data_IF_977400491289
#
_entry.id   IF_977400491289
#
_cell.length_a   1.000
_cell.length_b   1.000
_cell.length_c   1.000
_cell.angle_alpha   90.00
_cell.angle_beta   90.00
_cell.angle_gamma   90.00
#
_symmetry.space_group_name_H-M   'P 1'
#
loop_
_entity.id
_entity.type
_entity.pdbx_description
1 polymer ?
#
# COMPACT_ATOMS: atom_id res chain seq x y z
N UNK A 1 8.98 -12.37 -11.54
CA UNK A 1 7.43 -12.86 -12.30
C UNK A 1 6.85 -11.77 -13.44
N UNK A 2 6.58 -10.68 -13.12
CA UNK A 2 5.99 -9.37 -13.95
C UNK A 2 7.68 -9.90 -15.22
N UNK A 3 8.60 -9.86 -15.01
CA UNK A 3 9.75 -10.26 -16.33
C UNK A 3 9.43 -11.15 -16.74
N UNK A 4 9.43 -11.91 -16.55
CA UNK A 4 8.62 -13.00 -17.54
C UNK A 4 7.54 -13.03 -17.85
N UNK A 5 6.23 -11.96 -17.99
CA UNK A 5 4.84 -12.17 -18.80
C UNK A 5 4.35 -13.08 -17.28
N UNK A 6 4.64 -13.53 -16.64
CA UNK A 6 3.67 -14.78 -15.72
C UNK A 6 2.71 -13.99 -14.58
N UNK A 7 2.66 -12.90 -14.46
CA UNK A 7 1.96 -12.13 -13.65
C UNK A 7 1.99 -10.63 -13.79
N UNK A 8 0.95 -9.76 -14.05
CA UNK A 8 0.64 -7.85 -13.99
C UNK A 8 1.18 -7.44 -12.49
N UNK A 9 1.62 -6.83 -12.29
CA UNK A 9 1.76 -5.51 -10.65
C UNK A 9 1.70 -4.58 -11.09
N UNK A 10 0.12 -3.57 -10.22
CA UNK A 10 0.43 -2.71 -10.08
C UNK A 10 0.44 -2.27 -8.64
N UNK A 11 0.41 -1.08 -8.38
CA UNK A 11 0.46 0.06 -6.80
C UNK A 11 0.33 0.70 -6.64
N UNK A 12 -0.28 1.54 -5.46
CA UNK A 12 -0.51 2.92 -5.22
C UNK A 12 -0.06 2.87 -3.57
N UNK A 13 0.31 3.96 -3.48
CA UNK A 13 0.52 4.39 -2.13
C UNK A 13 -0.12 5.77 -1.62
N UNK A 14 -0.65 5.76 -0.64
CA UNK A 14 -1.34 7.16 -0.34
C UNK A 14 -0.07 7.97 0.26
N UNK A 15 -0.08 9.15 0.61
CA UNK A 15 0.64 10.00 1.51
C UNK A 15 -0.09 11.42 1.83
N UNK A 16 -0.27 11.75 2.83
CA UNK A 16 -1.15 12.88 3.51
C UNK A 16 -0.54 14.04 3.13
N UNK A 17 0.53 13.97 2.57
CA UNK A 17 1.26 15.15 1.60
C UNK A 17 1.12 15.61 0.44
N UNK A 18 0.73 14.77 -0.64
CA UNK A 18 0.74 14.54 -2.01
C UNK A 18 -1.16 15.00 -2.57
N UNK A 19 -1.23 15.73 -2.70
CA UNK A 19 -3.07 16.05 -2.93
C UNK A 19 -2.84 14.75 -4.24
N UNK A 20 -2.28 14.54 -5.28
CA UNK A 20 -2.60 13.75 -5.96
C UNK A 20 -2.61 12.02 -5.48
N UNK A 21 -2.08 11.85 -3.98
CA UNK A 21 -2.37 10.52 -3.48
C UNK A 21 -3.51 10.54 -2.28
N UNK A 22 -4.44 11.15 -2.48
CA UNK A 22 -5.10 11.49 -1.15
C UNK A 22 -6.46 10.77 -1.33
N UNK A 23 -6.67 10.45 -2.74
CA UNK A 23 -8.05 10.10 -3.06
C UNK A 23 -8.27 8.93 -4.27
N UNK A 24 -9.15 8.27 -4.56
CA UNK A 24 -9.99 7.16 -5.49
C UNK A 24 -9.18 7.49 -7.06
N UNK A 25 -9.50 8.93 -7.42
CA UNK A 25 -8.65 9.27 -8.66
C UNK A 25 -7.39 9.00 -8.69
N UNK A 26 -6.69 9.26 -7.84
CA UNK A 26 -5.01 9.40 -8.13
C UNK A 26 -4.80 7.65 -7.73
N UNK A 27 -5.43 6.95 -7.42
CA UNK A 27 -5.68 5.45 -7.14
C UNK A 27 -5.95 5.00 -8.81
N UNK A 28 -6.54 5.10 -8.89
CA UNK A 28 -7.32 4.62 -10.12
C UNK A 28 -6.26 5.02 -11.76
N UNK A 29 -6.11 6.06 -11.75
CA UNK A 29 -5.08 6.61 -12.60
C UNK A 29 -3.98 5.85 -12.48
N UNK A 30 -3.13 5.62 -11.30
CA UNK A 30 -2.25 5.22 -11.18
C UNK A 30 -2.35 3.74 -11.94
N UNK A 31 -3.22 3.06 -11.56
CA UNK A 31 -3.29 1.39 -11.67
C UNK A 31 -3.36 1.23 -12.77
N UNK A 32 -4.87 2.08 -13.44
CA UNK A 32 -4.77 1.98 -15.02
C UNK A 32 -3.78 2.08 -15.57
N UNK A 33 -3.04 2.69 -15.63
CA UNK A 33 -2.12 3.34 -16.34
C UNK A 33 -0.90 2.49 -16.54
N UNK A 34 -0.25 1.65 -14.99
CA UNK A 34 0.74 0.70 -14.83
C UNK A 34 0.17 -0.85 -15.08
N UNK A 35 -1.25 -1.09 -15.64
CA UNK A 35 -1.30 -1.96 -16.23
C UNK A 35 -1.41 -2.13 -17.50
N UNK A 36 -1.70 -0.67 -18.26
CA UNK A 36 -1.34 -0.82 -19.68
C UNK A 36 -0.33 -0.75 -19.89
N UNK A 37 0.75 -0.38 -18.94
CA UNK A 37 2.15 -0.41 -19.71
C UNK A 37 2.62 -1.82 -19.77
N UNK A 38 2.25 -2.51 -18.85
CA UNK A 38 2.85 -4.48 -18.74
C UNK A 38 1.94 -5.01 -19.87
N UNK A 39 0.70 -4.59 -19.78
CA UNK A 39 -0.02 -5.56 -21.39
C UNK A 39 -0.98 -4.99 -22.06
N UNK A 40 -0.50 -5.00 -23.33
CA UNK A 40 -0.98 -4.31 -24.95
C UNK A 40 -2.49 -4.45 -24.84
N UNK A 41 -3.56 -5.98 -24.19
CA UNK A 41 -4.69 -6.09 -24.59
C UNK A 41 -4.93 -4.98 -23.32
N UNK A 42 -4.40 -4.69 -21.36
CA UNK A 42 -4.81 -3.44 -20.89
C UNK A 42 -4.84 -2.15 -21.22
N UNK A 43 -3.70 -1.68 -22.45
CA UNK A 43 -3.28 -0.60 -23.09
C UNK A 43 -4.52 -0.17 -23.96
N UNK A 44 -4.89 -1.34 -25.00
CA UNK A 44 -6.09 -0.96 -25.95
C UNK A 44 -7.61 -0.51 -25.00
N UNK A 45 -7.51 -1.17 -24.19
CA UNK A 45 -8.82 -0.41 -23.26
C UNK A 45 -8.87 1.08 -22.40
N UNK A 46 -7.35 1.26 -22.38
CA UNK A 46 -7.28 2.61 -21.91
C UNK A 46 -7.15 3.41 -22.94
N UNK A 47 -7.01 3.09 -24.07
CA UNK A 47 -6.46 3.69 -25.65
C UNK A 47 -8.16 4.26 -26.13
N UNK A 48 -8.96 2.98 -25.71
CA UNK A 48 -10.59 3.12 -26.05
C UNK A 48 -11.15 4.55 -24.86
N UNK A 49 -10.68 4.25 -23.68
CA UNK A 49 -11.26 5.22 -22.76
C UNK A 49 -10.45 6.61 -23.28
N UNK A 50 -9.26 6.97 -23.60
CA UNK A 50 -9.27 8.08 -24.17
C UNK A 50 -9.82 8.54 -24.92
N UNK A 51 -9.96 7.77 -26.43
CA UNK A 51 -10.77 7.95 -27.95
C UNK A 51 -11.76 8.51 -26.82
N UNK A 52 -12.80 7.85 -26.53
CA UNK A 52 -14.05 7.96 -25.61
C UNK A 52 -14.65 9.55 -25.36
N UNK A 53 -13.18 9.94 -24.79
CA UNK A 53 -12.96 11.48 -23.91
C UNK A 53 -12.44 12.14 -24.81
N UNK A 54 -12.84 12.09 -26.24
CA UNK A 54 -12.61 13.64 -27.49
C UNK A 54 -10.91 13.43 -27.67
N UNK A 55 -10.13 12.65 -27.33
CA UNK A 55 -8.32 12.23 -26.98
C UNK A 55 -7.80 13.44 -26.38
N UNK A 56 -8.72 13.22 -25.16
CA UNK A 56 -7.61 13.40 -24.03
C UNK A 56 -8.73 15.17 -24.08
N UNK A 57 -9.45 15.88 -24.17
CA UNK A 57 -9.88 17.56 -24.33
C UNK A 57 -10.59 17.36 -23.08
N UNK A 58 -11.59 15.85 -22.79
CA UNK A 58 -12.24 15.88 -21.37
C UNK A 58 -11.47 14.52 -20.68
N UNK A 59 -11.40 14.86 -19.30
CA UNK A 59 -10.68 13.80 -18.43
C UNK A 59 -12.06 12.86 -18.04
N UNK A 60 -11.94 11.87 -18.02
CA UNK A 60 -12.95 10.81 -17.34
C UNK A 60 -13.27 10.73 -16.11
N UNK A 61 -14.47 11.11 -15.65
CA UNK A 61 -15.45 10.45 -14.60
C UNK A 61 -14.36 9.61 -13.57
N UNK A 62 -14.17 9.70 -12.37
CA UNK A 62 -14.33 8.34 -11.39
C UNK A 62 -14.33 7.08 -12.00
N UNK A 63 -15.88 6.99 -12.22
CA UNK A 63 -17.01 5.92 -12.58
C UNK A 63 -15.95 5.33 -13.95
N UNK A 64 -15.87 5.94 -14.69
CA UNK A 64 -14.98 5.48 -16.33
C UNK A 64 -13.99 5.14 -15.63
N UNK A 65 -13.07 5.28 -15.25
CA UNK A 65 -11.64 4.70 -14.45
C UNK A 65 -12.19 3.40 -14.14
N UNK A 66 -12.99 3.82 -12.88
CA UNK A 66 -13.52 2.29 -12.25
C UNK A 66 -14.06 1.37 -13.34
N UNK A 67 -14.94 1.89 -14.46
CA UNK A 67 -15.27 0.83 -15.23
C UNK A 67 -14.00 0.27 -16.52
N UNK A 68 -12.78 1.07 -16.78
CA UNK A 68 -11.75 0.99 -17.32
C UNK A 68 -10.73 -0.28 -16.51
N UNK A 69 -10.96 0.02 -15.21
CA UNK A 69 -10.00 -0.92 -14.47
C UNK A 69 -11.01 -2.34 -14.48
N UNK A 70 -12.03 -2.33 -14.07
CA UNK A 70 -12.94 -3.81 -14.06
C UNK A 70 -12.79 -4.14 -15.56
N UNK A 71 -13.21 -3.48 -16.52
CA UNK A 71 -12.70 -4.20 -17.98
C UNK A 71 -11.16 -5.14 -18.15
N UNK A 72 -10.65 -4.07 -17.35
CA UNK A 72 -9.14 -4.50 -17.54
C UNK A 72 -8.84 -5.58 -16.90
N UNK A 73 -9.67 -6.10 -15.15
CA UNK A 73 -9.55 -7.42 -14.75
C UNK A 73 -10.27 -8.39 -15.37
N UNK A 74 -11.42 -8.17 -16.39
CA UNK A 74 -12.48 -9.05 -17.10
C UNK A 74 -11.79 -9.91 -18.59
N UNK A 75 -10.37 -9.18 -18.19
CA UNK A 75 -10.00 -9.82 -20.14
C UNK A 75 -10.09 -11.12 -19.85
N UNK A 76 -10.24 -11.68 -21.03
CA UNK A 76 -9.84 -13.73 -21.10
C UNK A 76 -8.29 -13.59 -20.65
N UNK A 77 -8.06 -14.85 -20.35
CA UNK A 77 -6.53 -15.50 -20.74
C UNK A 77 -5.13 -14.11 -19.88
N UNK A 78 -5.69 -13.60 -19.03
CA UNK A 78 -4.64 -12.33 -18.21
C UNK A 78 -4.30 -13.15 -16.88
N UNK A 79 -3.30 -13.13 -16.96
CA UNK A 79 -2.04 -13.62 -15.81
C UNK A 79 -2.76 -12.82 -14.68
N UNK A 80 -2.16 -14.12 -13.56
CA UNK A 80 -2.44 -12.76 -12.10
C UNK A 80 -2.46 -11.73 -11.66
N UNK A 81 -2.98 -10.71 -11.41
CA UNK A 81 -3.36 -9.79 -11.34
C UNK A 81 -3.05 -9.03 -9.95
N UNK A 82 -1.95 -8.80 -10.03
CA UNK A 82 -1.32 -7.82 -8.07
C UNK A 82 -1.74 -6.77 -7.99
N UNK A 83 -2.82 -6.16 -6.95
CA UNK A 83 -2.82 -4.86 -6.39
C UNK A 83 -2.69 -4.38 -5.17
N UNK A 84 -1.17 -3.59 -5.30
CA UNK A 84 -0.62 -3.56 -3.82
C UNK A 84 -1.79 -1.78 -3.92
N UNK A 85 -2.05 -1.34 -2.34
CA UNK A 85 -2.79 -0.11 -2.33
C UNK A 85 -2.15 -0.43 -0.55
N UNK A 86 -1.01 0.46 -0.99
CA UNK A 86 -0.23 1.04 0.66
C UNK A 86 -0.49 2.42 1.59
N UNK A 87 -1.03 2.36 2.96
CA UNK A 87 -0.92 3.09 3.51
C UNK A 87 -2.67 3.40 3.50
N UNK A 88 -3.25 2.81 3.29
CA UNK A 88 -4.72 3.59 3.20
C UNK A 88 -4.99 4.65 4.73
N UNK A 89 -4.87 4.19 5.77
CA UNK A 89 -4.51 5.36 6.79
C UNK A 89 -4.25 6.66 6.53
N UNK A 90 -3.54 6.61 5.56
CA UNK A 90 -3.25 8.39 4.74
C UNK A 90 -4.00 8.77 3.68
N UNK A 91 -5.16 8.41 3.44
CA UNK A 91 -5.83 8.58 3.00
C UNK A 91 -6.96 9.50 3.76
N UNK A 92 -7.38 10.68 3.21
CA UNK A 92 -7.85 11.34 4.18
C UNK A 92 -9.60 11.32 4.42
N UNK A 93 -9.68 11.02 6.45
CA UNK A 93 -11.29 10.73 6.46
C UNK A 93 -11.84 12.42 6.76
N UNK A 94 -12.07 13.43 5.88
CA UNK A 94 -12.66 14.18 6.25
C UNK A 94 -14.42 13.84 6.37
N UNK A 95 -14.68 14.76 7.37
CA UNK A 95 -16.00 14.58 7.44
C UNK A 95 -16.92 15.99 6.40
N UNK A 96 -17.89 14.59 5.72
CA UNK A 96 -18.25 15.63 4.66
C UNK A 96 -19.54 14.34 4.04
N UNK A 97 -19.68 14.83 3.05
CA UNK A 97 -21.16 14.14 2.55
C UNK A 97 -20.35 12.18 1.96
N UNK A 98 -19.34 12.28 2.30
CA UNK A 98 -18.54 10.64 1.61
C UNK A 98 -17.10 11.10 1.40
N UNK A 99 -16.38 10.66 2.41
CA UNK A 99 -14.74 10.99 2.89
C UNK A 99 -14.29 10.19 1.58
N UNK A 100 -12.99 10.62 0.68
CA UNK A 100 -12.10 10.04 0.58
C UNK A 100 -11.72 8.89 0.42
N UNK A 101 -11.33 8.65 2.05
CA UNK A 101 -11.34 6.98 1.98
C UNK A 101 -12.43 6.30 1.99
N UNK A 102 -13.55 6.70 2.39
CA UNK A 102 -14.96 6.01 2.29
C UNK A 102 -15.26 5.49 0.77
N UNK A 103 -14.61 6.44 -0.17
CA UNK A 103 -14.73 5.77 -1.32
C UNK A 103 -13.15 5.01 -1.87
N UNK A 104 -12.56 4.93 -0.93
CA UNK A 104 -11.43 4.32 -1.07
C UNK A 104 -11.83 2.56 -1.06
N UNK A 105 -12.08 2.67 0.15
CA UNK A 105 -12.89 1.54 1.05
C UNK A 105 -13.98 0.51 0.16
N UNK A 106 -15.04 1.82 -0.51
CA UNK A 106 -16.29 1.08 -1.08
C UNK A 106 -15.73 0.73 -2.74
N UNK A 107 -14.80 0.78 -3.18
CA UNK A 107 -13.99 0.44 -4.42
C UNK A 107 -13.10 -0.89 -3.83
N UNK A 108 -13.04 -1.08 -3.02
CA UNK A 108 -12.00 -1.95 -3.14
C UNK A 108 -13.00 -3.48 -2.34
N UNK A 109 -13.96 -2.98 -1.69
CA UNK A 109 -15.10 -3.67 -1.25
C UNK A 109 -16.08 -4.53 -2.86
N UNK A 110 -16.32 -3.14 -3.70
CA UNK A 110 -17.06 -3.67 -5.13
C UNK A 110 -15.90 -4.38 -5.54
N UNK A 111 -14.52 -4.76 -5.82
CA UNK A 111 -13.46 -5.13 -6.65
C UNK A 111 -13.72 -6.18 -5.83
N UNK A 112 -13.51 -6.84 -4.59
CA UNK A 112 -13.55 -8.04 -4.22
C UNK A 112 -14.81 -8.34 -4.47
N UNK A 113 -15.81 -8.00 -4.19
CA UNK A 113 -17.33 -8.86 -4.76
C UNK A 113 -17.66 -9.05 -6.13
N UNK A 114 -17.06 -8.36 -7.04
CA UNK A 114 -16.53 -8.79 -8.22
C UNK A 114 -16.26 -9.96 -8.42
N UNK A 115 -15.60 -10.65 -8.08
CA UNK A 115 -15.09 -11.86 -7.72
C UNK A 115 -13.77 -12.39 -9.04
N UNK A 116 -13.29 -11.32 -9.26
CA UNK A 116 -11.99 -11.61 -10.42
C UNK A 116 -11.07 -12.63 -9.84
N UNK A 117 -11.40 -13.54 -10.78
CA UNK A 117 -10.63 -15.03 -10.26
C UNK A 117 -8.97 -14.72 -10.55
N UNK A 118 -8.69 -14.04 -11.47
CA UNK A 118 -7.45 -13.55 -11.63
C UNK A 118 -6.40 -12.31 -10.69
N UNK A 119 -7.40 -11.69 -9.78
CA UNK A 119 -7.51 -10.32 -8.70
C UNK A 119 -6.71 -11.03 -7.54
N UNK A 120 -5.47 -10.41 -7.11
CA UNK A 120 -4.92 -10.72 -5.80
C UNK A 120 -4.95 -9.12 -5.23
N UNK A 121 -5.33 -8.63 -4.76
CA UNK A 121 -5.13 -7.48 -3.60
C UNK A 121 -4.87 -7.58 -1.99
N UNK A 122 -3.73 -6.56 -2.16
CA UNK A 122 -2.77 -6.44 -0.74
C UNK A 122 -3.05 -5.15 -0.42
N UNK A 123 -3.75 -5.01 0.71
CA UNK A 123 -3.48 -3.71 1.55
C UNK A 123 -2.83 -3.63 2.60
N UNK A 124 -2.00 -2.54 2.92
CA UNK A 124 -1.21 -2.04 4.22
C UNK A 124 -2.14 -1.05 4.55
N UNK A 125 -2.55 -0.73 5.82
CA UNK A 125 -3.29 0.00 6.87
C UNK A 125 -3.06 0.09 8.46
N UNK A 126 -2.63 1.09 9.36
CA UNK A 126 -2.69 1.63 10.75
C UNK A 126 -4.46 0.32 11.20
N UNK A 127 -4.41 -0.33 12.02
CA UNK A 127 -5.38 -0.79 12.62
C UNK A 127 -6.36 0.77 12.82
N UNK A 128 -7.01 1.21 12.09
CA UNK A 128 -8.05 2.61 12.10
C UNK A 128 -9.49 1.56 12.12
N UNK A 129 -10.22 2.26 13.34
CA UNK A 129 -11.61 0.96 13.02
C UNK A 129 -12.49 0.87 12.30
N UNK A 130 -12.76 2.40 11.44
CA UNK A 130 -13.29 2.37 9.95
C UNK A 130 -12.70 1.64 8.66
N UNK A 131 -11.61 1.19 8.68
CA UNK A 131 -10.86 0.32 7.58
C UNK A 131 -10.69 -1.19 8.09
N UNK A 132 -10.90 -1.43 9.35
CA UNK A 132 -11.11 -2.54 9.54
C UNK A 132 -12.00 -3.18 9.77
N UNK A 133 -13.63 -2.24 10.27
CA UNK A 133 -14.66 -2.69 9.70
C UNK A 133 -14.94 -3.02 8.61
N UNK A 134 -14.87 -2.45 6.94
CA UNK A 134 -14.91 -2.81 5.88
C UNK A 134 -14.03 -3.41 5.18
N UNK A 135 -12.74 -4.08 5.62
CA UNK A 135 -11.92 -4.84 5.35
C UNK A 135 -11.74 -5.93 5.89
N UNK A 136 -11.71 -5.86 7.27
CA UNK A 136 -11.90 -7.67 7.88
C UNK A 136 -12.33 -8.63 7.46
N UNK A 137 -13.61 -8.34 7.34
CA UNK A 137 -14.22 -9.64 6.69
C UNK A 137 -14.11 -9.61 4.74
N UNK A 138 -13.96 -8.99 4.41
CA UNK A 138 -13.42 -9.25 3.47
C UNK A 138 -11.70 -9.94 3.02
N UNK A 139 -10.91 -9.79 3.99
CA UNK A 139 -10.07 -10.57 4.15
C UNK A 139 -9.72 -11.77 4.08
N UNK A 140 -8.77 -12.53 3.33
CA UNK A 140 -8.26 -14.07 2.93
C UNK A 140 -7.53 -14.14 4.15
N UNK A 141 -6.38 -13.14 4.80
CA UNK A 141 -5.37 -13.16 5.48
C UNK A 141 -5.33 -11.68 5.77
N UNK A 142 -4.95 -11.59 7.35
CA UNK A 142 -4.70 -10.37 7.81
C UNK A 142 -3.20 -10.80 8.61
N UNK A 143 -2.36 -9.86 8.80
CA UNK A 143 -0.64 -10.24 9.00
C UNK A 143 -0.74 -8.86 9.91
N UNK A 144 -0.84 -9.04 11.35
CA UNK A 144 0.27 -8.14 12.22
C UNK A 144 1.77 -7.31 11.86
N UNK A 145 2.48 -6.79 11.67
CA UNK A 145 3.29 -6.53 11.62
C UNK A 145 4.24 -5.92 12.98
N UNK A 146 3.44 -6.16 13.82
CA UNK A 146 3.64 -5.73 15.20
C UNK A 146 4.13 -6.90 16.05
N UNK A 147 4.05 -8.29 15.50
CA UNK A 147 3.70 -9.92 16.38
C UNK A 147 4.77 -10.26 15.75
N UNK A 148 5.36 -9.71 14.32
CA UNK A 148 6.75 -10.51 13.93
C UNK A 148 7.87 -10.15 15.03
N UNK A 149 8.30 -10.75 15.84
CA UNK A 149 9.67 -10.61 16.87
C UNK A 149 10.95 -9.98 16.02
N UNK A 150 11.09 -10.52 14.51
CA UNK A 150 11.94 -10.03 13.78
C UNK A 150 11.75 -8.80 13.00
N UNK A 151 10.69 -8.30 13.53
CA UNK A 151 10.82 -7.04 12.92
C UNK A 151 10.79 -5.71 14.37
N UNK A 152 10.51 -5.88 15.09
CA UNK A 152 11.17 -5.41 16.42
C UNK A 152 12.23 -5.21 16.73
N UNK A 153 13.44 -6.64 16.43
CA UNK A 153 14.94 -6.60 16.59
C UNK A 153 15.01 -5.76 15.12
N UNK A 154 14.51 -5.40 14.17
CA UNK A 154 14.98 -5.28 13.03
C UNK A 154 15.09 -3.20 13.46
N UNK A 155 13.87 -3.41 13.87
CA UNK A 155 13.86 -1.62 14.34
C UNK A 155 14.94 -1.43 15.60
N UNK A 156 15.08 -1.99 16.44
CA UNK A 156 15.66 -1.45 17.52
C UNK A 156 17.27 -1.49 17.01
N UNK A 157 18.11 -2.39 15.99
CA UNK A 157 18.91 -2.60 15.33
C UNK A 157 18.96 -1.04 14.54
N UNK A 158 18.04 -1.13 13.87
CA UNK A 158 18.06 0.31 12.82
C UNK A 158 18.62 1.50 14.20
N UNK A 159 17.63 2.17 15.06
CA UNK A 159 17.29 2.95 15.77
C UNK A 159 19.13 2.86 16.08
N UNK A 160 19.23 2.05 16.75
CA UNK A 160 20.70 1.80 17.52
C UNK A 160 21.82 2.01 15.99
N UNK A 161 21.70 1.95 15.03
CA UNK A 161 22.53 2.40 13.93
C UNK A 161 22.34 3.45 13.62
N UNK A 162 21.13 4.21 13.79
CA UNK A 162 21.27 5.47 12.80
C UNK A 162 21.49 6.49 14.32
N UNK A 163 21.21 6.40 15.56
CA UNK A 163 21.91 7.38 16.83
C UNK A 163 23.31 7.14 16.81
N UNK A 164 24.00 5.92 16.64
CA UNK A 164 25.28 5.73 16.72
C UNK A 164 26.03 5.91 15.56
N UNK A 165 25.33 6.26 14.28
CA UNK A 165 26.10 7.01 13.37
C UNK A 165 26.20 8.28 12.58
N UNK A 166 24.84 9.52 13.61
CA UNK A 166 24.62 10.54 13.41
C UNK A 166 25.51 11.60 13.93
N UNK A 167 25.98 12.36 13.10
CA UNK A 167 27.41 13.14 13.12
C UNK A 167 27.47 14.02 14.40
N UNK A 168 25.76 14.13 14.85
CA UNK A 168 25.45 15.38 15.83
C UNK A 168 25.39 14.68 17.06
N UNK A 169 24.76 13.21 16.93
CA UNK A 169 24.67 12.65 18.34
C UNK A 169 25.84 11.81 19.06
N UNK A 170 26.76 11.62 17.95
CA UNK A 170 27.93 11.32 18.43
C UNK A 170 28.83 12.52 19.85
N UNK A 171 28.62 13.68 18.99
CA UNK A 171 29.12 14.74 20.39
C UNK A 171 28.53 14.27 21.66
N UNK A 172 27.20 13.71 21.79
CA UNK A 172 26.62 13.79 23.03
C UNK A 172 26.99 12.60 24.06
N UNK A 173 26.76 12.73 25.34
CA UNK A 173 27.42 11.68 26.41
C UNK A 173 26.43 10.22 25.71
N UNK A 174 27.29 9.24 26.41
CA UNK A 174 26.47 7.64 26.48
C UNK A 174 25.30 7.50 27.07
N UNK A 175 25.00 8.12 28.13
CA UNK A 175 23.84 8.31 28.64
C UNK A 175 22.92 8.68 27.83
N UNK A 176 22.73 10.05 27.16
CA UNK A 176 22.29 10.98 26.29
C UNK A 176 21.56 10.61 25.32
N UNK A 177 22.67 9.34 24.64
CA UNK A 177 21.84 8.58 23.71
C UNK A 177 21.21 7.32 24.09
N UNK A 178 21.54 7.03 25.12
CA UNK A 178 20.85 5.53 25.35
C UNK A 178 19.32 6.30 25.70
N UNK A 179 19.08 7.08 26.28
CA UNK A 179 17.57 8.26 26.61
C UNK A 179 16.90 8.17 25.27
N UNK A 180 17.91 8.89 24.70
CA UNK A 180 17.06 8.88 23.18
C UNK A 180 16.79 7.59 22.32
N UNK A 181 17.59 6.30 22.45
CA UNK A 181 17.61 5.38 22.04
C UNK A 181 16.22 4.56 22.87
N UNK A 182 15.90 4.77 23.83
CA UNK A 182 15.32 4.12 24.42
C UNK A 182 13.76 4.58 24.36
N UNK A 183 13.74 5.83 24.27
CA UNK A 183 12.64 6.66 24.41
C UNK A 183 11.98 6.78 22.56
N UNK A 184 13.21 6.12 21.50
CA UNK A 184 12.63 5.90 20.02
C UNK A 184 12.01 4.89 20.00
N UNK A 185 12.71 3.60 20.79
CA UNK A 185 12.08 2.13 20.76
C UNK A 185 10.64 1.99 21.34
N UNK A 186 10.75 2.77 22.59
CA UNK A 186 9.05 3.12 23.51
C UNK A 186 8.18 3.82 22.81
N UNK A 187 8.55 4.87 21.42
CA UNK A 187 7.77 5.02 20.67
C UNK A 187 7.31 4.32 19.11
N UNK A 188 8.61 3.46 19.05
CA UNK A 188 8.13 2.50 17.75
C UNK A 188 7.28 1.12 18.17
N UNK A 189 7.53 1.17 19.30
CA UNK A 189 6.39 -0.34 19.97
C UNK A 189 4.88 -0.05 19.84
N UNK A 190 4.83 1.25 19.40
CA UNK A 190 3.01 1.59 18.98
C UNK A 190 2.71 1.88 17.88
N UNK A 191 3.68 1.68 16.18
CA UNK A 191 3.46 1.55 15.36
C UNK A 191 2.81 0.06 14.64
N UNK A 192 2.05 -0.02 14.62
CA UNK A 192 0.87 -1.10 14.32
C UNK A 192 1.35 -1.02 12.41
N UNK A 193 0.93 -1.68 11.81
CA UNK A 193 0.46 -1.69 10.27
C UNK A 193 0.31 -3.12 10.42
N UNK A 194 -0.51 -3.10 9.75
CA UNK A 194 -1.87 -4.41 8.98
C UNK A 194 -1.58 -4.74 7.50
N UNK A 195 -1.40 -6.03 7.08
CA UNK A 195 -1.21 -5.84 6.07
C UNK A 195 -2.59 -7.39 5.61
N UNK A 196 -3.57 -6.46 4.91
CA UNK A 196 -4.71 -7.47 4.45
C UNK A 196 -4.58 -8.08 3.23
N UNK A 197 -4.71 -9.56 3.14
CA UNK A 197 -4.35 -9.90 1.64
C UNK A 197 -5.99 -10.46 1.60
N UNK A 198 -6.66 -9.86 0.22
CA UNK A 198 -7.75 -10.62 -0.38
C UNK A 198 -7.26 -11.29 -1.86
N UNK A 199 -8.15 -12.72 -2.19
CA UNK A 199 -7.59 -13.48 -2.99
C UNK A 199 -8.77 -13.63 -3.55
N UNK A 200 -9.15 -13.48 -5.12
CA UNK A 200 -10.51 -13.95 -5.83
C UNK A 200 -11.28 -15.36 -5.74
N UNK A 201 -10.46 -16.48 -5.38
CA UNK A 201 -10.82 -17.27 -4.91
C UNK A 201 -10.81 -17.90 -3.78
N UNK A 202 -11.37 -19.23 -3.30
CA UNK A 202 -10.86 -19.71 -2.46
C UNK A 202 -10.20 -20.87 -2.63
N UNK A 203 -8.67 -20.26 -2.48
CA UNK A 203 -7.91 -21.13 -2.16
C UNK A 203 -7.53 -21.97 -0.98
N UNK A 204 -8.29 -22.77 -1.16
CA UNK A 204 -7.76 -23.91 -0.08
C UNK A 204 -6.18 -24.39 -0.24
N UNK A 205 -5.59 -23.10 0.66
CA UNK A 205 -4.11 -23.84 0.47
C UNK A 205 -3.76 -25.07 1.68
N UNK A 206 -3.61 -25.65 0.53
CA UNK A 206 -3.18 -27.30 1.30
C UNK A 206 -1.73 -26.98 1.87
N UNK A 207 -1.54 -26.58 3.02
CA UNK A 207 -0.46 -26.70 3.85
C UNK A 207 0.75 -27.63 3.56
N UNK A 208 1.31 -26.69 2.43
CA UNK A 208 2.46 -27.52 1.86
C UNK A 208 2.63 -27.09 0.44
N UNK A 209 3.23 -25.60 0.14
CA UNK A 209 4.02 -25.55 -0.58
C UNK A 209 4.89 -24.15 -0.80
N UNK A 210 5.81 -24.02 -0.45
CA UNK A 210 6.40 -22.38 -0.06
C UNK A 210 6.76 -21.64 -1.06
N UNK A 211 5.74 -22.02 -2.14
CA UNK A 211 6.12 -20.91 -3.46
C UNK A 211 5.11 -19.90 -3.31
N UNK A 212 3.80 -19.83 -2.83
CA UNK A 212 3.50 -18.40 -3.02
C UNK A 212 3.61 -17.33 -1.40
N UNK A 213 3.94 -17.66 -0.13
CA UNK A 213 5.00 -17.47 0.72
C UNK A 213 6.27 -16.69 0.39
N UNK A 214 7.04 -17.57 -0.32
CA UNK A 214 8.39 -17.27 -0.88
C UNK A 214 8.71 -16.23 -2.17
N UNK A 215 7.29 -16.08 -3.02
CA UNK A 215 7.21 -14.67 -3.87
C UNK A 215 6.39 -13.30 -3.45
N UNK A 216 5.74 -13.69 -2.07
CA UNK A 216 5.03 -12.67 -1.04
C UNK A 216 6.50 -12.08 -0.27
N UNK A 217 7.14 -13.06 0.29
CA UNK A 217 8.46 -12.79 0.88
C UNK A 217 9.10 -11.95 0.37
N UNK A 218 9.39 -12.26 -1.07
CA UNK A 218 10.14 -11.27 -2.02
C UNK A 218 9.44 -9.91 -2.35
N UNK A 219 8.58 -9.67 -2.91
CA UNK A 219 7.44 -8.96 -3.00
C UNK A 219 7.19 -7.82 -1.45
N UNK A 220 7.10 -8.34 -0.15
CA UNK A 220 7.10 -7.51 0.93
C UNK A 220 8.75 -7.30 0.79
N UNK A 221 9.95 -7.87 0.93
CA UNK A 221 10.90 -7.61 1.06
C UNK A 221 11.72 -6.48 0.21
N UNK A 222 11.26 -6.26 -1.42
CA UNK A 222 11.35 -5.16 -1.73
C UNK A 222 10.38 -3.50 -1.21
N UNK A 223 9.41 -4.25 -1.42
CA UNK A 223 8.20 -3.42 -0.57
C UNK A 223 9.19 -2.53 0.67
N UNK A 224 9.57 -3.72 1.88
CA UNK A 224 10.55 -3.49 2.77
C UNK A 224 11.85 -2.49 2.73
N UNK A 225 12.64 -2.89 1.20
CA UNK A 225 13.57 -2.25 1.08
C UNK A 225 13.20 -0.81 0.33
N UNK A 226 12.19 -0.74 -0.06
CA UNK A 226 11.75 0.76 -0.59
C UNK A 226 11.03 1.20 0.90
N UNK A 227 10.07 0.85 1.73
CA UNK A 227 9.63 1.73 2.78
C UNK A 227 11.04 1.76 3.93
N UNK A 228 11.89 1.29 4.07
CA UNK A 228 13.09 1.49 4.50
C UNK A 228 13.73 2.34 3.79
N UNK A 229 13.99 2.46 2.58
CA UNK A 229 14.88 3.28 1.54
C UNK A 229 13.95 4.50 1.96
N UNK A 230 12.81 5.00 1.69
CA UNK A 230 11.77 5.75 2.04
C UNK A 230 11.94 6.77 3.51
N UNK A 231 12.26 6.13 4.51
CA UNK A 231 12.83 6.00 5.79
C UNK A 231 14.04 6.68 5.94
N UNK A 232 15.05 5.83 5.10
CA UNK A 232 16.41 6.57 5.10
C UNK A 232 16.40 7.90 4.46
N UNK A 233 16.11 7.96 3.26
CA UNK A 233 15.87 9.04 2.36
C UNK A 233 15.08 10.54 2.84
N UNK A 234 14.72 10.00 3.95
CA UNK A 234 13.37 11.77 4.63
C UNK A 234 13.42 11.83 5.97
N UNK A 235 14.79 11.49 6.73
CA UNK A 235 14.63 11.26 8.17
C UNK A 235 14.19 12.79 8.85
N UNK A 236 13.94 13.63 8.21
CA UNK A 236 12.79 14.72 8.41
C UNK A 236 11.27 15.02 8.69
N UNK A 237 11.20 13.85 8.05
CA UNK A 237 9.47 13.96 8.72
C UNK A 237 8.53 13.86 9.60
N UNK A 238 9.25 13.68 10.91
CA UNK A 238 8.72 13.89 12.00
C UNK A 238 9.29 15.13 13.32
N UNK A 239 9.69 15.99 12.23
CA UNK A 239 10.11 17.13 12.97
C UNK A 239 8.69 18.47 13.31
N UNK A 240 7.87 18.26 12.22
CA UNK A 240 6.83 19.40 12.16
C UNK A 240 5.85 19.34 13.00
N UNK A 241 5.55 18.65 14.00
CA UNK A 241 3.91 19.07 14.64
C UNK A 241 4.57 18.91 16.41
N UNK A 242 5.52 19.47 16.89
CA UNK A 242 6.05 19.55 18.28
C UNK A 242 5.82 21.20 18.65
N UNK A 243 5.52 22.23 17.58
CA UNK A 243 4.95 23.49 18.24
C UNK A 243 3.57 23.96 18.16
N UNK A 244 2.78 24.20 19.10
CA UNK A 244 1.75 24.86 19.27
C UNK A 244 0.41 24.28 20.22
N UNK A 245 0.71 23.75 21.59
CA UNK A 245 -0.27 24.18 22.41
C UNK A 245 1.07 24.63 23.84
N UNK A 246 0.69 26.11 23.77
CA UNK A 246 0.55 26.68 24.62
C UNK A 246 -0.45 27.56 25.41
#
# INVERSE_FOLDING_TARGET
MCDAGLALAAYFYFDFRDNAKQDIRGLLSSIVTQLSAESDACYNILSDLYSAHYAGSQLPDDDALVRCLKNMLQLPDQPPIYLIVDAVDECPDSTGVVSPRERVLGLIEDLVESRFSNLRLCITSRPEADILDVLEPLASHIISLHDEEGQKQDIVDYINVSVQSDRKMRRWRGEDRQLVIDALIEKADGMYVIIIVVSGTAFHLKTGSDGFFANWRHCVAAFRQRSVALWVRYPNLWTIHTSGYC
#
